data_IF_392252718135
#
_entry.id   IF_392252718135
#
_cell.length_a   1.000
_cell.length_b   1.000
_cell.length_c   1.000
_cell.angle_alpha   90.00
_cell.angle_beta   90.00
_cell.angle_gamma   90.00
#
_symmetry.space_group_name_H-M   'P 1'
#
loop_
_entity.id
_entity.type
_entity.pdbx_description
1 polymer ?
#
# COMPACT_ATOMS: atom_id res chain seq x y z
N UNK A 1 -3.65 -4.31 31.04
CA UNK A 1 -4.66 -3.54 29.74
C UNK A 1 -4.29 -3.83 28.61
N UNK A 2 -5.16 -4.33 28.00
CA UNK A 2 -5.01 -4.49 26.09
C UNK A 2 -4.93 -3.26 26.09
N UNK A 3 -3.96 -2.76 25.29
CA UNK A 3 -4.13 -1.49 24.50
C UNK A 3 -4.85 -1.79 23.04
N UNK A 4 -6.04 -0.79 23.15
CA UNK A 4 -6.95 -0.94 21.98
C UNK A 4 -6.45 -0.12 21.23
N UNK A 5 -5.69 0.72 21.54
CA UNK A 5 -4.93 1.99 20.45
C UNK A 5 -4.25 1.56 19.50
N UNK A 6 -3.46 0.45 19.65
CA UNK A 6 -2.68 -0.04 18.53
C UNK A 6 -3.47 -0.44 17.39
N UNK A 7 -4.81 -0.66 17.20
CA UNK A 7 -5.60 -1.13 16.23
C UNK A 7 -5.58 0.17 15.37
N UNK A 8 -5.82 0.80 15.80
CA UNK A 8 -6.42 1.91 15.40
C UNK A 8 -4.91 3.08 14.56
N UNK A 9 -4.26 2.65 14.32
CA UNK A 9 -2.63 3.13 14.22
C UNK A 9 -1.94 2.25 12.76
N UNK A 10 -1.37 2.67 11.99
CA UNK A 10 -0.93 1.68 11.21
C UNK A 10 0.50 0.79 11.51
N UNK A 11 0.88 1.19 12.64
CA UNK A 11 1.87 -0.01 13.32
C UNK A 11 1.38 -0.59 13.71
N UNK A 12 -0.32 -0.82 14.48
CA UNK A 12 -0.94 -2.49 14.78
C UNK A 12 -1.22 -2.60 14.05
N UNK A 13 -1.24 -2.11 12.67
CA UNK A 13 -1.89 -3.01 11.40
C UNK A 13 -0.87 -3.56 10.11
N UNK A 14 0.24 -3.32 10.53
CA UNK A 14 1.67 -4.38 9.96
C UNK A 14 2.10 -5.37 9.34
N UNK A 15 1.44 -6.38 10.40
CA UNK A 15 1.20 -7.77 9.89
C UNK A 15 0.19 -7.39 9.12
N UNK A 16 -1.04 -7.47 9.37
CA UNK A 16 -1.87 -7.53 8.33
C UNK A 16 -1.89 -7.50 7.00
N UNK A 17 -1.17 -5.75 7.10
CA UNK A 17 -0.99 -5.58 5.38
C UNK A 17 0.10 -6.61 5.14
N UNK A 18 1.23 -6.82 5.63
CA UNK A 18 2.58 -8.44 5.55
C UNK A 18 1.87 -9.22 4.76
N UNK A 19 0.53 -9.79 5.02
CA UNK A 19 -0.09 -10.38 5.11
C UNK A 19 -1.20 -10.54 3.77
N UNK A 20 -1.74 -9.40 3.76
CA UNK A 20 -2.04 -9.30 2.13
C UNK A 20 -0.84 -8.95 1.26
N UNK A 21 -0.16 -8.16 1.54
CA UNK A 21 0.69 -8.09 0.51
C UNK A 21 1.35 -9.25 -0.33
N UNK A 22 1.63 -10.72 0.74
CA UNK A 22 2.12 -11.38 0.78
C UNK A 22 0.65 -12.41 -0.41
N UNK A 23 -0.41 -12.04 0.00
CA UNK A 23 -1.51 -12.85 -0.91
C UNK A 23 -1.61 -12.82 -2.07
N UNK A 24 -1.49 -11.30 -2.59
CA UNK A 24 -1.89 -10.49 -3.61
C UNK A 24 -0.51 -10.83 -4.53
N UNK A 25 0.78 -10.73 -4.13
CA UNK A 25 1.81 -10.14 -4.63
C UNK A 25 2.79 -11.68 -5.09
N UNK A 26 2.46 -12.54 -4.15
CA UNK A 26 3.64 -13.92 -3.94
C UNK A 26 3.31 -14.44 -5.69
N UNK A 27 2.60 -14.23 -6.53
CA UNK A 27 2.92 -14.59 -7.99
C UNK A 27 2.89 -13.19 -8.79
N UNK A 28 3.66 -12.01 -8.47
CA UNK A 28 3.72 -10.92 -9.07
C UNK A 28 4.88 -10.77 -9.06
N UNK A 29 6.22 -11.30 -10.13
CA UNK A 29 7.26 -10.70 -10.00
C UNK A 29 7.79 -9.69 -9.98
N UNK A 30 9.00 -9.00 -9.14
CA UNK A 30 9.61 -7.80 -9.42
C UNK A 30 8.55 -7.06 -8.36
N UNK A 31 8.35 -7.20 -7.67
CA UNK A 31 7.60 -5.87 -6.42
C UNK A 31 8.65 -6.63 -5.01
N UNK A 32 8.36 -5.06 -4.18
CA UNK A 32 8.54 -5.07 -2.65
C UNK A 32 7.72 -4.61 -2.12
N UNK A 33 7.47 -4.39 -0.56
CA UNK A 33 7.25 -4.00 0.15
C UNK A 33 7.99 -3.22 1.51
N UNK A 34 7.83 -2.03 1.79
CA UNK A 34 8.46 -1.20 2.45
C UNK A 34 7.22 -1.00 3.99
N UNK A 35 7.81 -1.12 5.24
CA UNK A 35 6.76 -1.21 6.44
C UNK A 35 8.02 -0.56 7.30
N UNK A 36 6.97 0.62 7.83
CA UNK A 36 7.76 1.28 8.91
C UNK A 36 6.00 1.86 9.77
N UNK A 37 6.56 2.44 10.62
CA UNK A 37 5.70 2.69 11.69
C UNK A 37 3.89 3.71 11.32
N UNK A 38 4.59 4.66 10.84
CA UNK A 38 4.20 5.73 9.88
C UNK A 38 3.79 5.63 8.14
N UNK A 39 4.21 4.93 7.78
CA UNK A 39 4.28 4.20 5.97
C UNK A 39 4.23 3.01 5.70
N UNK A 40 3.17 2.52 4.79
CA UNK A 40 3.99 1.31 3.92
C UNK A 40 3.65 1.68 2.53
N UNK A 41 4.85 1.31 2.03
CA UNK A 41 5.06 1.35 0.29
C UNK A 41 4.93 -0.61 0.25
N UNK A 42 4.47 -0.47 -1.27
CA UNK A 42 4.57 -1.14 -2.22
C UNK A 42 4.81 -0.81 -3.46
N UNK A 43 6.02 -1.19 -4.21
CA UNK A 43 7.27 -0.89 -5.19
C UNK A 43 7.54 -1.86 -6.27
N UNK A 44 6.99 -1.38 -7.77
CA UNK A 44 7.54 -2.12 -8.54
C UNK A 44 9.21 -2.10 -8.83
N UNK A 45 9.96 -3.29 -9.18
CA UNK A 45 11.22 -3.27 -9.15
C UNK A 45 11.94 -3.24 -10.85
N UNK A 46 11.86 -1.81 -11.32
CA UNK A 46 12.33 -2.06 -12.24
C UNK A 46 13.55 -1.42 -12.43
N UNK A 47 14.55 -1.85 -12.60
CA UNK A 47 15.99 -0.80 -12.76
C UNK A 47 16.07 -0.02 -13.72
N UNK A 48 15.02 -0.37 -14.94
CA UNK A 48 15.33 0.81 -16.24
C UNK A 48 14.10 1.36 -16.16
N UNK A 49 13.26 1.76 -15.11
CA UNK A 49 12.02 2.66 -14.77
C UNK A 49 12.14 3.17 -13.59
N UNK A 50 12.57 4.18 -13.47
CA UNK A 50 12.79 5.24 -11.81
C UNK A 50 11.25 5.76 -11.67
N UNK A 51 10.25 5.43 -12.58
CA UNK A 51 8.80 5.93 -12.09
C UNK A 51 8.14 5.14 -12.03
N UNK A 52 8.45 3.31 -11.44
CA UNK A 52 7.62 2.42 -11.98
C UNK A 52 6.42 2.65 -10.47
N UNK A 53 5.54 1.77 -11.11
CA UNK A 53 4.32 1.46 -9.97
C UNK A 53 4.35 1.60 -8.89
N UNK A 54 3.33 2.12 -8.25
CA UNK A 54 3.62 2.16 -6.53
C UNK A 54 2.34 1.96 -5.97
N UNK A 55 1.74 2.06 -4.82
CA UNK A 55 1.13 2.23 -4.03
C UNK A 55 1.26 2.44 -2.75
N UNK A 56 1.12 3.70 -1.73
CA UNK A 56 2.01 4.52 -0.65
C UNK A 56 0.28 4.31 0.38
N UNK A 57 0.49 4.19 1.87
CA UNK A 57 -0.26 4.28 2.36
C UNK A 57 0.38 4.93 3.90
N UNK A 58 0.12 6.69 4.27
CA UNK A 58 0.90 7.13 4.85
C UNK A 58 -0.05 7.57 5.97
N UNK A 59 0.67 7.67 7.42
CA UNK A 59 -0.21 8.11 8.80
C UNK A 59 0.25 9.30 8.62
N UNK A 60 -0.91 10.42 8.99
CA UNK A 60 -0.40 12.03 9.11
C UNK A 60 -1.31 12.40 10.56
N UNK A 61 -0.95 13.58 11.14
CA UNK A 61 -1.54 14.13 12.57
C UNK A 61 -3.00 13.97 12.36
N UNK A 62 -3.61 14.01 11.25
CA UNK A 62 -5.73 13.92 11.06
C UNK A 62 -5.92 12.63 10.59
N UNK A 63 -4.97 12.03 10.29
CA UNK A 63 -5.92 10.47 9.42
C UNK A 63 -4.30 10.03 8.41
N UNK A 64 -4.93 9.49 7.12
CA UNK A 64 -4.49 8.50 6.28
C UNK A 64 -4.12 8.89 5.10
N UNK A 65 -3.12 9.28 4.09
CA UNK A 65 -3.17 8.96 2.71
C UNK A 65 -2.73 8.31 2.21
N UNK A 66 -3.38 8.03 1.23
CA UNK A 66 -3.06 6.58 0.26
C UNK A 66 -3.03 7.35 -1.38
N UNK A 67 -1.50 7.17 -1.64
CA UNK A 67 -0.88 7.53 -2.83
C UNK A 67 -0.75 6.21 -4.09
N UNK A 68 -1.18 6.36 -5.01
CA UNK A 68 -1.30 5.73 -6.46
C UNK A 68 -0.42 6.27 -7.56
N UNK A 69 0.50 5.01 -7.83
CA UNK A 69 1.10 5.68 -9.21
C UNK A 69 0.65 4.42 -10.48
N UNK A 70 0.41 4.57 -11.15
CA UNK A 70 0.34 3.10 -12.00
C UNK A 70 1.41 2.98 -13.06
N UNK A 71 2.73 3.86 -13.15
CA UNK A 71 4.03 3.40 -13.52
C UNK A 71 3.95 4.36 -15.22
N UNK A 72 2.89 5.22 -15.39
CA UNK A 72 2.68 5.54 -16.75
C UNK A 72 2.09 6.87 -16.70
N UNK A 73 0.69 7.17 -16.31
CA UNK A 73 -0.12 8.58 -16.34
C UNK A 73 -0.79 8.64 -15.47
N UNK A 74 -1.41 7.31 -14.39
CA UNK A 74 -2.58 7.61 -13.71
C UNK A 74 -1.63 8.03 -12.41
N UNK A 75 -1.98 9.21 -11.57
CA UNK A 75 -1.89 9.22 -10.28
C UNK A 75 -3.37 9.25 -9.38
N UNK A 76 -3.31 8.77 -8.57
CA UNK A 76 -4.92 8.84 -7.77
C UNK A 76 -4.18 9.21 -5.91
N UNK A 77 -4.40 10.31 -5.14
CA UNK A 77 -4.72 10.33 -3.90
C UNK A 77 -5.65 10.52 -2.79
N UNK A 78 -5.86 9.62 -2.26
CA UNK A 78 -7.01 9.79 -1.21
C UNK A 78 -6.81 9.73 0.19
N UNK A 79 -7.73 11.02 0.71
CA UNK A 79 -7.20 10.87 2.44
C UNK A 79 -8.36 10.61 2.97
N UNK A 80 -8.04 9.71 3.99
CA UNK A 80 -8.91 9.17 4.68
C UNK A 80 -8.92 9.22 6.45
N UNK A 81 -9.65 9.33 7.31
CA UNK A 81 -9.79 9.79 8.76
C UNK A 81 -9.75 8.67 9.50
N UNK A 82 -10.26 7.16 9.17
CA UNK A 82 -10.11 6.24 9.94
C UNK A 82 -9.26 5.12 9.01
N UNK A 83 -8.36 4.23 10.33
CA UNK A 83 -7.29 3.24 9.88
C UNK A 83 -8.30 2.25 9.05
N UNK A 84 -9.74 1.86 9.50
CA UNK A 84 -10.46 0.76 8.16
C UNK A 84 -10.83 1.16 7.09
N UNK A 85 -11.18 2.60 7.25
CA UNK A 85 -11.30 2.72 5.61
C UNK A 85 -10.40 2.97 4.82
N UNK A 86 -8.93 3.73 5.25
CA UNK A 86 -7.73 3.49 4.49
C UNK A 86 -7.21 1.89 4.07
N UNK A 87 -7.74 1.51 4.77
CA UNK A 87 -7.07 -0.09 4.86
C UNK A 87 -7.79 -1.26 3.99
N UNK A 88 -9.54 -0.84 3.40
CA UNK A 88 -9.92 -0.90 2.70
C UNK A 88 -9.93 -0.60 1.36
N UNK A 89 -9.52 0.91 1.20
CA UNK A 89 -9.31 1.34 0.18
C UNK A 89 -7.57 0.79 -0.47
N UNK A 90 -6.53 0.94 0.50
CA UNK A 90 -5.20 0.51 0.09
C UNK A 90 -5.44 -1.16 -0.24
N UNK A 91 -6.22 -2.02 0.48
CA UNK A 91 -6.60 -3.27 -0.66
C UNK A 91 -6.94 -3.68 -1.65
N UNK A 92 -7.90 -2.03 -2.02
CA UNK A 92 -8.30 -2.07 -2.83
C UNK A 92 -7.79 -1.75 -4.58
N UNK A 93 -6.62 -1.07 -4.27
CA UNK A 93 -5.75 -0.41 -4.99
C UNK A 93 -4.23 -1.29 -5.26
N UNK A 94 -4.21 -1.97 -4.08
CA UNK A 94 -3.01 -2.87 -3.47
C UNK A 94 -3.51 -4.76 -5.08
N UNK A 95 -5.43 -4.88 -5.41
CA UNK A 95 -5.18 -5.24 -6.46
C UNK A 95 -5.50 -4.93 -7.55
N UNK A 96 -5.75 -3.67 -7.63
CA UNK A 96 -5.40 -2.93 -9.05
C UNK A 96 -3.81 -2.81 -9.57
N UNK A 97 -2.69 -2.54 -8.90
CA UNK A 97 -1.79 -2.53 -8.53
C UNK A 97 -0.87 -3.66 -9.49
N UNK A 98 -1.50 -5.26 -8.88
CA UNK A 98 -1.03 -6.16 -9.27
C UNK A 98 -1.52 -6.63 -10.41
N UNK A 99 -3.14 -6.58 -10.81
CA UNK A 99 -3.75 -6.75 -11.82
C UNK A 99 -2.99 -5.91 -13.17
N UNK A 100 -2.43 -4.72 -13.09
CA UNK A 100 -1.68 -3.81 -14.02
C UNK A 100 -0.70 -3.96 -14.21
N UNK A 101 0.61 -4.68 -12.95
CA UNK A 101 1.94 -5.45 -13.18
C UNK A 101 1.80 -6.84 -14.10
N UNK A 102 0.32 -7.82 -13.68
CA UNK A 102 -0.01 -8.89 -14.25
C UNK A 102 -0.08 -8.71 -15.80
N UNK A 103 -1.29 -7.65 -16.09
CA UNK A 103 -1.17 -7.45 -17.61
C UNK A 103 -0.33 -6.50 -18.57
N UNK A 104 0.99 -6.00 -17.70
CA UNK A 104 1.91 -5.50 -18.58
C UNK A 104 3.28 -6.10 -18.13
N UNK A 105 3.28 -6.93 -17.38
CA UNK A 105 5.03 -7.81 -16.98
C UNK A 105 5.44 -9.16 -18.43
#
# INVERSE_FOLDING_TARGET
MKDYSSRNTLEGNLIKIENLYKSIFTEVGNTSIELTNTIVSIHHEDSTNIDAASLELSEKEDGYTISYWDGYSLAEKIDEKEIHQALKIFKRLAKKLAKNLQRFS
#
